data_IF_571006708947
#
_entry.id   IF_571006708947
#
_cell.length_a   1.000
_cell.length_b   1.000
_cell.length_c   1.000
_cell.angle_alpha   90.00
_cell.angle_beta   90.00
_cell.angle_gamma   90.00
#
_symmetry.space_group_name_H-M   'P 1'
#
loop_
_entity.id
_entity.type
_entity.pdbx_description
1 polymer ?
#
# COMPACT_ATOMS: atom_id res chain seq x y z
N UNK A 1 1.60 -47.58 4.07
CA UNK A 1 0.17 -46.42 3.66
C UNK A 1 1.25 -45.06 4.70
N UNK A 2 1.94 -43.83 4.67
CA UNK A 2 1.94 -43.14 5.32
C UNK A 2 1.06 -42.22 5.34
N UNK A 3 -0.03 -42.00 6.66
CA UNK A 3 -1.21 -41.09 6.98
C UNK A 3 -0.75 -40.13 6.96
N UNK A 4 -1.33 -39.48 5.86
CA UNK A 4 -1.63 -37.99 5.45
C UNK A 4 -1.71 -37.43 6.51
N UNK A 5 -1.08 -36.51 7.21
CA UNK A 5 -1.53 -35.18 8.56
C UNK A 5 -2.03 -34.40 7.94
N UNK A 6 -3.65 -34.31 8.47
CA UNK A 6 -4.66 -33.40 8.09
C UNK A 6 -3.98 -32.17 8.16
N UNK A 7 -3.97 -31.22 6.67
CA UNK A 7 -3.27 -29.70 6.99
C UNK A 7 -3.77 -28.66 8.21
N UNK A 8 -3.56 -28.02 8.55
CA UNK A 8 -3.95 -27.09 9.57
C UNK A 8 -3.73 -25.40 9.42
N UNK A 9 -4.51 -24.64 9.95
CA UNK A 9 -4.61 -23.34 9.52
C UNK A 9 -4.12 -22.51 11.07
N UNK A 10 -2.48 -22.38 10.65
CA UNK A 10 -1.86 -21.59 11.68
C UNK A 10 -2.09 -19.96 11.29
N UNK A 11 -1.94 -19.61 12.93
CA UNK A 11 -1.97 -18.02 13.32
C UNK A 11 -0.46 -17.94 13.54
N UNK A 12 -0.01 -16.90 13.22
CA UNK A 12 2.00 -16.20 13.36
C UNK A 12 1.31 -14.53 13.64
N UNK A 13 1.75 -13.84 14.62
CA UNK A 13 1.99 -13.14 15.55
C UNK A 13 3.62 -12.88 15.30
N UNK A 14 3.81 -11.74 14.52
CA UNK A 14 5.60 -11.18 14.23
C UNK A 14 5.80 -9.96 14.92
N UNK A 15 7.12 -10.50 15.69
CA UNK A 15 7.82 -9.65 16.09
C UNK A 15 9.15 -9.41 15.67
N UNK A 16 9.60 -8.12 15.90
CA UNK A 16 11.23 -8.16 15.74
C UNK A 16 12.20 -9.64 15.79
N UNK A 17 12.44 -9.99 17.21
CA UNK A 17 12.74 -11.56 17.70
C UNK A 17 12.78 -12.22 17.20
N UNK A 18 11.48 -12.52 17.57
CA UNK A 18 9.97 -13.75 17.41
C UNK A 18 9.24 -14.08 16.89
N UNK A 19 8.87 -14.66 16.53
CA UNK A 19 7.05 -15.10 15.70
C UNK A 19 6.31 -16.38 16.99
N UNK A 20 4.95 -15.41 17.47
CA UNK A 20 4.30 -16.53 18.16
C UNK A 20 3.34 -17.25 17.31
N UNK A 21 3.13 -18.67 17.41
CA UNK A 21 2.50 -19.03 16.64
C UNK A 21 1.44 -20.33 17.44
N UNK A 22 0.46 -20.34 16.53
CA UNK A 22 -0.64 -20.69 17.05
C UNK A 22 -1.18 -22.42 15.86
N UNK A 23 -0.91 -23.19 16.27
CA UNK A 23 -1.14 -24.35 14.84
C UNK A 23 -2.22 -24.99 14.80
N UNK A 24 -3.50 -24.61 16.00
CA UNK A 24 -5.00 -24.95 15.53
C UNK A 24 -5.34 -24.76 16.77
N UNK A 25 -6.79 -23.89 16.32
CA UNK A 25 -7.33 -23.41 17.37
C UNK A 25 -7.21 -23.78 19.35
N UNK A 26 -7.31 -25.32 19.43
CA UNK A 26 -7.02 -25.67 20.37
C UNK A 26 -5.45 -26.11 20.92
N UNK A 27 -4.75 -25.51 19.89
CA UNK A 27 -3.18 -26.15 20.43
C UNK A 27 -2.61 -24.92 21.98
N UNK A 28 -1.87 -25.09 22.38
CA UNK A 28 -1.24 -24.12 22.96
C UNK A 28 -0.56 -23.37 22.30
N UNK A 29 -0.07 -21.83 22.00
CA UNK A 29 0.77 -20.98 21.61
C UNK A 29 2.18 -21.32 21.70
N UNK A 30 3.24 -21.16 20.97
CA UNK A 30 4.66 -21.21 21.35
C UNK A 30 5.42 -20.25 20.52
N UNK A 31 6.57 -20.15 21.22
CA UNK A 31 7.68 -18.78 20.12
C UNK A 31 8.71 -20.01 19.11
N UNK A 32 8.95 -18.77 18.63
CA UNK A 32 10.07 -19.77 17.79
C UNK A 32 10.93 -18.02 16.96
N UNK A 33 12.44 -18.11 17.40
CA UNK A 33 13.38 -16.82 16.63
C UNK A 33 13.10 -16.39 15.81
N UNK A 34 12.62 -15.08 15.15
CA UNK A 34 12.21 -14.86 13.66
C UNK A 34 14.07 -14.86 12.85
N UNK A 35 13.64 -15.87 13.04
CA UNK A 35 15.24 -16.25 11.95
C UNK A 35 14.94 -17.32 10.73
N UNK A 36 15.68 -17.06 9.38
CA UNK A 36 15.40 -17.89 8.32
C UNK A 36 15.39 -19.27 8.95
N UNK A 37 16.67 -19.69 9.92
CA UNK A 37 17.09 -21.34 10.30
C UNK A 37 15.82 -21.70 10.99
N UNK A 38 15.48 -21.18 11.81
CA UNK A 38 13.79 -21.47 13.09
C UNK A 38 12.63 -21.75 11.69
N UNK A 39 12.28 -20.64 11.03
CA UNK A 39 11.30 -20.61 10.00
C UNK A 39 11.51 -21.76 9.15
N UNK A 40 12.30 -22.10 8.68
CA UNK A 40 12.41 -22.91 7.88
C UNK A 40 12.71 -24.66 8.56
N UNK A 41 13.44 -24.51 10.02
CA UNK A 41 12.67 -26.28 10.57
C UNK A 41 11.44 -25.98 10.89
N UNK A 42 10.28 -25.19 11.37
CA UNK A 42 9.38 -25.45 11.98
C UNK A 42 7.76 -25.72 10.90
N UNK A 43 8.26 -24.74 9.68
CA UNK A 43 7.57 -25.40 8.20
C UNK A 43 8.30 -26.63 8.02
N UNK A 44 8.83 -27.34 8.28
CA UNK A 44 9.31 -28.77 8.10
C UNK A 44 8.55 -29.76 8.68
N UNK A 45 7.84 -29.13 9.83
CA UNK A 45 6.98 -29.83 10.59
C UNK A 45 5.58 -29.70 10.17
N UNK A 46 4.79 -28.63 9.25
CA UNK A 46 4.12 -28.51 8.63
C UNK A 46 3.36 -30.05 7.68
N UNK A 47 1.78 -29.91 7.70
CA UNK A 47 1.62 -31.24 6.79
C UNK A 47 1.45 -30.39 5.27
N UNK A 48 1.23 -30.94 4.30
CA UNK A 48 1.17 -30.48 3.03
C UNK A 48 -0.18 -29.92 3.50
N UNK A 49 -0.48 -28.90 2.27
CA UNK A 49 -1.72 -28.18 2.43
C UNK A 49 -1.97 -27.49 3.53
N UNK A 50 -1.39 -27.21 4.23
CA UNK A 50 -1.30 -26.28 5.15
C UNK A 50 -1.40 -24.84 4.98
N UNK A 51 -2.05 -24.00 6.01
CA UNK A 51 -2.20 -22.84 5.43
C UNK A 51 -2.25 -21.68 7.04
N UNK A 52 -1.49 -20.26 6.49
CA UNK A 52 -0.73 -19.43 7.65
C UNK A 52 -1.89 -18.36 7.20
N UNK A 53 -2.21 -17.81 8.34
CA UNK A 53 -2.57 -16.06 8.51
C UNK A 53 -1.30 -15.69 9.29
N UNK A 54 -0.73 -14.18 8.81
CA UNK A 54 0.42 -13.61 9.48
C UNK A 54 0.00 -11.97 9.72
N UNK A 55 0.17 -11.61 10.95
CA UNK A 55 0.01 -10.43 10.64
C UNK A 55 1.06 -9.33 10.16
N UNK A 56 0.16 -8.38 9.34
CA UNK A 56 1.31 -7.25 8.60
C UNK A 56 2.09 -6.29 9.38
N UNK A 57 3.08 -6.46 10.36
CA UNK A 57 3.62 -5.75 11.44
C UNK A 57 4.56 -5.53 11.01
N UNK A 58 4.97 -4.41 10.78
CA UNK A 58 6.17 -3.18 9.81
C UNK A 58 6.72 -4.63 8.50
N UNK A 59 8.16 -4.72 8.49
CA UNK A 59 8.76 -5.92 7.40
C UNK A 59 8.48 -7.11 8.69
N UNK A 60 8.56 -7.34 9.33
CA UNK A 60 8.96 -8.67 10.26
C UNK A 60 8.30 -9.89 9.47
N UNK A 61 6.68 -9.71 9.25
CA UNK A 61 6.20 -10.93 8.95
C UNK A 61 6.73 -11.04 7.81
N UNK A 62 7.79 -10.65 6.89
CA UNK A 62 8.15 -10.89 5.27
C UNK A 62 9.01 -12.39 5.34
N UNK A 63 9.70 -12.74 5.83
CA UNK A 63 10.84 -13.72 5.71
C UNK A 63 9.83 -15.05 6.48
N UNK A 64 8.78 -14.68 7.09
CA UNK A 64 7.79 -16.09 7.21
C UNK A 64 7.31 -16.44 5.60
N UNK A 65 6.57 -15.54 5.93
CA UNK A 65 5.34 -15.33 4.22
C UNK A 65 6.42 -15.68 3.17
N UNK A 66 7.27 -15.20 2.49
CA UNK A 66 8.60 -15.56 1.88
C UNK A 66 9.07 -16.93 1.80
N UNK A 67 9.55 -17.98 2.51
CA UNK A 67 9.45 -18.77 3.17
C UNK A 67 8.26 -19.92 3.13
N UNK A 68 7.25 -19.35 3.83
CA UNK A 68 6.17 -20.16 3.86
C UNK A 68 5.94 -20.53 2.85
N UNK A 69 5.49 -19.11 1.30
CA UNK A 69 5.02 -19.78 0.33
C UNK A 69 6.27 -20.17 -0.42
N UNK A 70 7.25 -20.36 -0.37
CA UNK A 70 8.43 -21.00 -1.49
C UNK A 70 8.42 -22.51 -1.06
N UNK A 71 7.93 -22.92 0.34
CA UNK A 71 7.54 -24.21 1.03
C UNK A 71 6.43 -24.75 -0.01
N UNK A 72 5.55 -23.81 -0.45
CA UNK A 72 4.35 -24.55 -0.87
C UNK A 72 3.12 -23.96 -0.25
N UNK A 73 2.92 -23.55 1.05
CA UNK A 73 1.86 -23.52 1.83
C UNK A 73 1.05 -21.98 1.02
N UNK A 74 0.06 -22.61 1.48
CA UNK A 74 -1.28 -20.71 1.55
C UNK A 74 -1.07 -19.87 2.38
N UNK A 75 -0.35 -18.34 2.38
CA UNK A 75 -0.06 -17.04 3.10
C UNK A 75 -1.28 -16.62 2.89
N UNK A 76 -1.67 -16.09 4.24
CA UNK A 76 -2.47 -15.11 4.10
C UNK A 76 -2.21 -13.77 5.10
N UNK A 77 -1.87 -12.78 4.65
CA UNK A 77 -1.17 -11.24 5.64
C UNK A 77 -2.33 -10.69 5.62
N UNK A 78 -2.55 -10.64 7.17
CA UNK A 78 -3.87 -9.78 7.32
C UNK A 78 -3.38 -8.50 7.54
N UNK A 79 -3.80 -7.38 7.30
CA UNK A 79 -4.15 -6.48 8.14
C UNK A 79 -4.23 -6.09 9.60
N UNK A 80 -3.40 -5.31 10.10
CA UNK A 80 -3.96 -5.26 11.86
C UNK A 80 -5.11 -4.26 12.31
N UNK A 81 -5.86 -3.32 11.28
CA UNK A 81 -6.88 -2.79 11.61
C UNK A 81 -8.15 -4.00 11.43
N UNK A 82 -7.53 -4.41 10.05
CA UNK A 82 -8.85 -5.98 10.01
C UNK A 82 -8.92 -7.14 11.11
N UNK A 83 -7.52 -7.34 12.04
CA UNK A 83 -7.53 -8.08 12.78
C UNK A 83 -8.13 -7.25 14.05
N UNK A 84 -7.77 -5.89 14.39
CA UNK A 84 -8.70 -5.53 15.46
C UNK A 84 -10.04 -5.44 15.75
N UNK A 85 -10.58 -5.10 14.30
CA UNK A 85 -11.97 -4.57 14.27
C UNK A 85 -12.40 -6.45 14.37
N UNK A 86 -11.95 -7.38 14.04
CA UNK A 86 -12.45 -8.88 14.20
C UNK A 86 -12.17 -9.04 15.48
N UNK A 87 -11.30 -8.94 16.52
CA UNK A 87 -11.70 -8.66 17.73
C UNK A 87 -12.44 -7.78 18.67
N UNK A 88 -12.67 -6.91 18.17
CA UNK A 88 -13.70 -6.21 18.35
C UNK A 88 -15.31 -6.90 18.37
N UNK A 89 -15.16 -7.49 17.19
CA UNK A 89 -16.58 -8.35 16.66
C UNK A 89 -16.97 -9.40 17.62
N UNK A 90 -16.19 -10.16 17.52
CA UNK A 90 -15.81 -11.40 19.00
C UNK A 90 -16.00 -10.94 20.54
N UNK A 91 -16.01 -9.77 20.78
CA UNK A 91 -16.00 -9.17 22.27
C UNK A 91 -14.76 -9.45 23.18
N UNK A 92 -13.41 -9.58 22.60
CA UNK A 92 -12.37 -10.32 22.73
C UNK A 92 -11.34 -9.38 23.07
N UNK A 93 -11.13 -8.94 24.92
CA UNK A 93 -10.61 -7.91 25.37
C UNK A 93 -9.08 -8.56 25.32
N UNK A 94 -8.53 -9.21 25.56
CA UNK A 94 -6.76 -9.68 25.97
C UNK A 94 -5.98 -9.40 24.71
N UNK A 95 -5.09 -8.23 24.63
CA UNK A 95 -4.38 -8.33 24.03
C UNK A 95 -2.91 -8.63 24.48
N UNK A 96 -2.80 -10.48 23.71
CA UNK A 96 -1.09 -10.30 24.00
C UNK A 96 -0.73 -11.14 22.85
N UNK A 97 0.47 -11.44 22.43
CA UNK A 97 1.09 -12.25 21.21
C UNK A 97 0.75 -13.13 20.92
N UNK A 98 0.18 -14.25 22.31
CA UNK A 98 -0.38 -15.35 22.33
C UNK A 98 -1.86 -15.18 21.79
N UNK A 99 -2.41 -14.22 22.40
CA UNK A 99 -3.79 -14.35 22.06
C UNK A 99 -4.05 -13.70 20.40
N UNK A 100 -2.98 -12.98 20.25
CA UNK A 100 -3.05 -12.07 18.35
C UNK A 100 -2.91 -13.71 17.64
N UNK A 101 -1.58 -14.39 18.01
CA UNK A 101 -1.66 -15.33 17.12
C UNK A 101 -2.70 -16.76 17.36
N UNK A 102 -3.77 -16.61 18.47
CA UNK A 102 -4.77 -17.40 18.37
C UNK A 102 -5.97 -16.73 17.62
N UNK A 103 -5.86 -15.53 17.86
CA UNK A 103 -7.02 -14.17 17.01
C UNK A 103 -6.54 -15.11 15.30
N UNK A 104 -5.63 -15.10 14.99
CA UNK A 104 -5.34 -14.92 13.80
C UNK A 104 -5.74 -16.21 13.44
N UNK A 105 -5.25 -17.88 14.03
CA UNK A 105 -5.75 -19.09 13.37
C UNK A 105 -7.28 -18.86 13.80
N UNK A 106 -8.07 -18.70 14.32
CA UNK A 106 -9.60 -18.85 14.38
C UNK A 106 -9.92 -17.66 13.06
N UNK A 107 -9.16 -16.98 12.74
CA UNK A 107 -9.70 -15.85 11.66
C UNK A 107 -9.42 -16.41 10.67
N UNK A 108 -8.23 -17.27 9.94
CA UNK A 108 -7.99 -17.93 8.93
C UNK A 108 -9.25 -18.82 9.04
N UNK A 109 -9.66 -19.56 9.83
CA UNK A 109 -10.22 -20.93 10.01
C UNK A 109 -11.90 -20.56 9.50
N UNK A 110 -12.61 -19.19 10.03
CA UNK A 110 -13.63 -18.65 9.46
C UNK A 110 -13.90 -17.72 8.29
N UNK A 111 -12.48 -17.28 8.15
CA UNK A 111 -12.78 -16.27 7.46
C UNK A 111 -12.15 -16.40 5.67
N UNK A 112 -11.54 -17.09 5.56
CA UNK A 112 -10.66 -18.08 4.76
C UNK A 112 -11.07 -17.83 2.77
N UNK A 113 -12.46 -17.70 2.99
CA UNK A 113 -13.09 -17.72 1.84
C UNK A 113 -12.95 -16.05 0.97
N UNK A 114 -13.16 -15.58 2.04
CA UNK A 114 -12.74 -13.92 2.51
C UNK A 114 -11.71 -14.05 1.84
N UNK A 115 -10.63 -14.13 2.16
CA UNK A 115 -9.26 -13.79 2.37
C UNK A 115 -8.49 -14.34 1.12
N UNK A 116 -7.62 -12.74 0.39
CA UNK A 116 -6.89 -12.88 -0.77
C UNK A 116 -5.64 -13.67 -0.17
N UNK A 117 -5.20 -15.10 -1.30
CA UNK A 117 -3.78 -15.30 -0.64
C UNK A 117 -2.41 -15.02 -0.88
N UNK A 118 -2.20 -14.54 -0.12
CA UNK A 118 -0.52 -13.59 -0.34
C UNK A 118 0.41 -14.46 -1.36
N UNK A 119 0.75 -13.58 -2.18
CA UNK A 119 1.88 -13.54 -3.42
C UNK A 119 3.21 -12.89 -3.19
N UNK A 120 4.84 -13.61 -3.33
CA UNK A 120 5.69 -12.91 -3.10
C UNK A 120 5.47 -11.51 -4.26
N UNK A 121 5.81 -10.16 -3.97
CA UNK A 121 5.87 -9.03 -4.81
C UNK A 121 7.01 -9.17 -5.90
N UNK A 122 6.84 -9.13 -7.12
CA UNK A 122 7.91 -9.49 -8.19
C UNK A 122 9.71 -8.88 -7.95
N UNK A 123 9.81 -9.06 -8.68
CA UNK A 123 11.50 -8.82 -8.72
C UNK A 123 11.46 -7.07 -8.38
N UNK A 124 12.68 -6.68 -8.02
CA UNK A 124 13.12 -5.46 -7.48
C UNK A 124 11.74 -4.75 -6.81
N UNK A 125 10.56 -5.06 -6.93
CA UNK A 125 9.48 -4.17 -6.04
C UNK A 125 10.09 -4.04 -4.64
N UNK A 126 10.23 -4.50 -3.68
CA UNK A 126 10.99 -4.48 -2.37
C UNK A 126 12.12 -3.12 -2.60
N UNK A 127 13.32 -3.57 -3.06
CA UNK A 127 14.14 -2.05 -3.25
C UNK A 127 13.07 -1.06 -3.74
N UNK A 128 12.74 -0.88 -5.03
CA UNK A 128 11.89 0.19 -5.77
C UNK A 128 11.14 0.87 -3.66
N UNK A 129 10.17 0.26 -3.26
CA UNK A 129 9.36 0.30 -2.63
C UNK A 129 9.96 0.90 -0.85
N UNK A 130 11.21 0.59 -0.91
CA UNK A 130 12.64 0.57 0.05
C UNK A 130 12.87 2.16 0.07
N UNK A 131 12.71 2.22 -1.50
CA UNK A 131 14.11 3.95 -1.93
C UNK A 131 12.49 4.60 -1.80
N UNK A 132 11.70 4.69 -2.69
CA UNK A 132 10.67 5.74 -2.47
C UNK A 132 10.04 5.84 -1.08
N UNK A 133 9.61 5.07 0.30
CA UNK A 133 10.03 5.13 1.34
C UNK A 133 10.80 6.16 1.78
N UNK A 134 12.30 5.54 1.91
CA UNK A 134 13.94 6.37 2.30
C UNK A 134 12.83 8.09 1.42
N UNK A 135 12.96 7.91 0.47
CA UNK A 135 12.76 9.09 -0.14
C UNK A 135 12.07 10.22 0.72
N UNK A 136 10.63 10.07 0.83
CA UNK A 136 9.13 10.45 1.42
C UNK A 136 9.81 11.02 2.69
N UNK A 137 10.20 9.75 3.18
CA UNK A 137 10.84 10.58 5.16
C UNK A 137 11.72 11.57 4.53
N UNK A 138 12.75 11.60 3.55
CA UNK A 138 13.99 12.96 3.51
C UNK A 138 13.41 14.23 3.30
N UNK A 139 11.95 13.91 2.21
CA UNK A 139 10.96 15.20 2.24
C UNK A 139 10.26 15.60 3.31
N UNK A 140 10.09 14.58 3.96
CA UNK A 140 9.00 14.82 5.27
C UNK A 140 10.02 15.58 5.71
N UNK A 141 10.93 14.93 6.17
CA UNK A 141 12.09 16.03 7.42
C UNK A 141 12.52 16.95 6.93
N UNK A 142 12.97 17.48 5.43
CA UNK A 142 13.20 18.78 5.04
C UNK A 142 12.30 19.72 5.18
N UNK A 143 11.15 19.05 4.83
CA UNK A 143 9.97 20.00 4.84
C UNK A 143 9.67 20.63 6.54
N UNK A 144 9.55 19.50 7.64
CA UNK A 144 9.16 20.33 9.06
C UNK A 144 10.77 21.01 9.01
N UNK A 145 12.16 20.83 8.92
CA UNK A 145 12.73 21.70 9.22
C UNK A 145 12.78 23.37 8.37
N UNK A 146 12.53 23.26 7.22
CA UNK A 146 12.14 24.65 6.09
C UNK A 146 11.25 25.48 7.32
N UNK A 147 9.93 24.57 8.11
CA UNK A 147 9.12 25.57 8.27
C UNK A 147 9.25 25.69 9.79
N UNK A 148 9.54 24.82 10.76
CA UNK A 148 10.58 25.50 12.15
C UNK A 148 11.43 26.46 11.85
N UNK A 149 12.50 26.59 11.01
CA UNK A 149 13.51 27.10 10.68
C UNK A 149 13.46 28.55 10.34
N UNK A 150 12.39 28.26 9.53
CA UNK A 150 11.37 29.86 8.86
C UNK A 150 11.29 31.33 9.23
N UNK A 151 12.25 32.25 9.18
CA UNK A 151 12.57 33.33 9.42
C UNK A 151 13.96 33.35 10.53
N UNK A 152 14.49 32.39 10.68
CA UNK A 152 15.23 32.53 11.92
C UNK A 152 16.66 32.86 11.16
N UNK A 153 17.45 33.61 11.32
CA UNK A 153 18.28 34.43 10.82
C UNK A 153 19.99 34.27 11.47
N UNK A 154 19.87 33.49 12.83
CA UNK A 154 20.87 33.43 13.25
C UNK A 154 21.40 32.22 13.33
N UNK A 155 20.75 30.82 12.83
CA UNK A 155 21.44 29.56 12.27
C UNK A 155 20.85 29.60 10.30
N UNK A 156 20.64 30.17 10.24
CA UNK A 156 20.18 30.45 8.27
C UNK A 156 21.75 29.56 7.10
N UNK A 157 22.75 30.27 8.08
CA UNK A 157 24.14 29.69 6.75
C UNK A 157 23.82 27.78 7.34
N UNK A 158 24.12 27.74 8.54
CA UNK A 158 24.08 26.23 8.51
C UNK A 158 22.67 25.17 8.50
N UNK A 159 21.80 26.04 8.30
CA UNK A 159 20.08 25.37 7.50
C UNK A 159 20.24 25.21 6.16
N UNK A 160 20.83 26.35 5.26
CA UNK A 160 21.32 26.56 3.82
C UNK A 160 21.89 25.32 3.65
N UNK A 161 23.03 25.22 4.36
CA UNK A 161 24.15 23.86 4.46
C UNK A 161 23.31 22.35 4.66
N UNK A 162 22.69 22.19 5.34
CA UNK A 162 21.62 21.08 5.75
C UNK A 162 20.68 20.88 4.89
N UNK A 163 19.60 21.52 4.47
CA UNK A 163 18.86 21.72 3.37
C UNK A 163 19.47 21.36 2.05
N UNK A 164 20.89 22.02 1.54
CA UNK A 164 21.32 21.48 0.21
C UNK A 164 21.66 19.88 0.12
N UNK A 165 22.22 19.36 1.78
CA UNK A 165 22.69 18.26 1.59
C UNK A 165 21.91 17.01 1.34
N UNK A 166 20.31 17.68 2.27
CA UNK A 166 19.32 16.54 1.90
C UNK A 166 18.72 16.73 0.76
N UNK A 167 18.62 17.85 -0.09
CA UNK A 167 18.37 17.58 -1.37
C UNK A 167 18.99 17.25 -2.35
N UNK A 168 20.74 16.59 -1.68
CA UNK A 168 21.32 15.76 -3.10
C UNK A 168 21.36 14.22 -2.04
N UNK A 169 20.56 14.21 -1.26
CA UNK A 169 20.17 12.87 -0.76
C UNK A 169 19.00 12.66 -1.55
N UNK A 170 17.95 13.53 -1.54
CA UNK A 170 16.68 12.92 -2.05
C UNK A 170 17.20 12.78 -3.89
N UNK A 171 17.90 13.80 -4.45
CA UNK A 171 18.45 13.53 -5.84
C UNK A 171 18.95 12.00 -5.89
N UNK A 172 19.85 11.52 -5.30
CA UNK A 172 20.76 10.59 -5.61
C UNK A 172 19.55 9.08 -5.31
N UNK A 173 18.96 9.04 -4.21
CA UNK A 173 17.58 8.68 -4.15
C UNK A 173 16.72 8.06 -5.19
N UNK A 174 16.72 9.16 -5.67
CA UNK A 174 15.57 8.92 -6.75
C UNK A 174 16.44 8.53 -7.80
N UNK A 175 17.92 9.27 -8.38
CA UNK A 175 18.77 8.36 -9.04
C UNK A 175 18.74 7.30 -9.29
N UNK A 176 19.04 5.96 -7.94
CA UNK A 176 18.83 5.13 -8.12
C UNK A 176 17.45 4.49 -7.97
N UNK A 177 16.55 4.93 -8.07
CA UNK A 177 15.29 4.82 -8.12
C UNK A 177 14.91 4.04 -9.25
N UNK A 178 15.47 4.93 -10.58
CA UNK A 178 15.25 5.20 -12.13
C UNK A 178 16.52 3.96 -12.49
N UNK A 179 17.52 3.86 -11.75
CA UNK A 179 18.48 2.33 -11.99
C UNK A 179 17.33 1.26 -11.85
N UNK A 180 17.02 1.19 -10.59
CA UNK A 180 16.29 0.06 -10.18
C UNK A 180 15.02 -0.19 -10.82
N UNK A 181 14.62 0.70 -11.29
CA UNK A 181 12.96 0.39 -11.81
C UNK A 181 13.62 0.13 -13.55
N UNK A 182 14.93 0.24 -14.33
CA UNK A 182 15.11 -0.33 -15.12
C UNK A 182 15.58 -1.27 -15.23
N UNK A 183 16.79 -2.08 -13.88
CA UNK A 183 16.73 -3.50 -13.80
C UNK A 183 15.25 -4.11 -13.50
N UNK A 184 14.59 -3.70 -12.99
CA UNK A 184 13.61 -4.22 -13.05
C UNK A 184 12.28 -4.51 -14.53
N UNK A 185 12.65 -3.94 -15.48
CA UNK A 185 12.29 -3.85 -16.72
C UNK A 185 10.79 -3.07 -16.32
N UNK A 186 10.70 -2.08 -15.90
CA UNK A 186 9.19 -1.60 -15.74
C UNK A 186 9.06 -0.16 -16.79
N UNK A 187 10.33 0.28 -17.07
CA UNK A 187 10.59 1.22 -18.13
C UNK A 187 9.22 1.59 -18.74
N UNK A 188 9.09 0.75 -19.87
CA UNK A 188 7.70 0.86 -20.70
C UNK A 188 6.11 1.15 -19.75
N UNK A 189 6.52 0.68 -18.67
CA UNK A 189 4.83 0.78 -17.90
C UNK A 189 4.80 1.98 -17.56
N UNK A 190 5.78 2.49 -16.56
CA UNK A 190 6.22 3.62 -16.09
C UNK A 190 5.90 4.85 -17.31
N UNK A 191 6.67 4.85 -18.60
CA UNK A 191 6.12 5.90 -19.77
C UNK A 191 4.57 6.18 -19.86
N UNK A 192 4.01 4.58 -20.27
CA UNK A 192 2.63 4.57 -19.97
C UNK A 192 2.02 5.64 -19.19
N UNK A 193 2.24 5.56 -18.63
CA UNK A 193 1.49 6.11 -17.07
C UNK A 193 2.08 7.80 -17.22
N UNK A 194 3.00 7.85 -17.38
CA UNK A 194 3.47 9.39 -17.27
C UNK A 194 3.22 10.25 -18.67
N UNK A 195 2.77 9.60 -19.67
CA UNK A 195 2.04 10.51 -20.51
C UNK A 195 0.64 11.08 -20.09
N UNK A 196 0.43 10.53 -18.81
CA UNK A 196 -1.16 11.41 -18.51
C UNK A 196 -0.48 12.74 -17.74
N UNK A 197 -1.19 14.11 -18.39
CA UNK A 197 -0.40 15.45 -17.52
C UNK A 197 -0.56 15.47 -16.39
N UNK A 198 0.50 15.74 -15.72
CA UNK A 198 0.77 15.55 -14.20
C UNK A 198 0.90 14.80 -13.48
N UNK A 199 1.23 13.63 -14.03
CA UNK A 199 2.16 12.39 -13.62
C UNK A 199 3.16 12.77 -13.95
N UNK A 200 4.03 12.71 -12.52
CA UNK A 200 5.79 12.72 -13.04
C UNK A 200 6.37 11.44 -12.13
N UNK A 201 7.76 10.91 -12.46
CA UNK A 201 8.41 9.71 -12.55
C UNK A 201 7.94 9.34 -11.41
N UNK A 202 8.06 9.50 -10.16
CA UNK A 202 7.47 8.99 -8.73
C UNK A 202 6.16 9.14 -8.65
N UNK A 203 5.37 9.66 -9.24
CA UNK A 203 3.92 8.97 -9.28
C UNK A 203 3.31 7.91 -9.87
N UNK A 204 4.23 7.78 -11.13
CA UNK A 204 4.16 7.01 -12.07
C UNK A 204 5.07 5.51 -11.49
N UNK A 205 5.54 5.40 -10.60
CA UNK A 205 6.25 4.46 -9.81
C UNK A 205 5.52 3.96 -8.56
N UNK A 206 5.02 5.15 -7.88
CA UNK A 206 4.08 4.70 -6.76
C UNK A 206 2.56 3.66 -7.52
N UNK A 207 2.17 4.21 -8.84
CA UNK A 207 1.25 3.60 -8.98
C UNK A 207 1.02 2.40 -9.64
N UNK A 208 2.39 2.31 -10.64
CA UNK A 208 3.10 0.65 -11.46
C UNK A 208 3.08 -0.08 -10.06
N UNK A 209 3.83 0.04 -8.82
CA UNK A 209 4.24 -0.54 -7.75
C UNK A 209 3.00 -1.07 -7.18
N UNK A 210 1.63 -0.29 -7.05
CA UNK A 210 0.59 -0.76 -6.65
C UNK A 210 -0.50 -1.71 -7.53
N UNK A 211 -0.26 -1.52 -9.00
CA UNK A 211 -0.92 -2.60 -9.97
C UNK A 211 -0.30 -3.34 -9.78
N UNK A 212 1.27 -3.69 -10.08
CA UNK A 212 1.46 -4.99 -9.64
C UNK A 212 1.24 -5.86 -8.23
N UNK A 213 0.73 -5.13 -7.30
CA UNK A 213 0.44 -5.58 -5.98
C UNK A 213 -1.21 -6.77 -6.01
N UNK A 214 -1.56 -6.21 -7.26
CA UNK A 214 -3.18 -7.03 -6.69
C UNK A 214 -3.97 -7.28 -8.44
N UNK A 215 -4.32 -8.01 -8.44
CA UNK A 215 -5.31 -8.44 -9.35
C UNK A 215 -6.96 -7.27 -9.35
N UNK A 216 -6.98 -6.65 -9.63
CA UNK A 216 -8.40 -5.74 -9.40
C UNK A 216 -9.41 -5.83 -10.60
N UNK A 217 -10.68 -5.60 -10.21
CA UNK A 217 -12.06 -5.89 -10.82
C UNK A 217 -12.12 -5.26 -12.13
N UNK A 218 -12.23 -3.89 -11.44
CA UNK A 218 -11.53 -2.68 -11.81
C UNK A 218 -11.41 -1.49 -11.53
N UNK A 219 -11.58 -0.33 -12.35
CA UNK A 219 -10.76 1.16 -11.76
C UNK A 219 -11.18 1.39 -10.59
N UNK A 220 -12.01 1.09 -10.33
CA UNK A 220 -12.45 1.33 -8.88
C UNK A 220 -11.91 0.59 -7.58
N UNK A 221 -11.82 -0.48 -7.56
CA UNK A 221 -10.98 -1.46 -7.05
C UNK A 221 -9.75 -1.06 -7.20
N UNK A 222 -9.45 -0.41 -7.90
CA UNK A 222 -7.90 -0.09 -8.06
C UNK A 222 -7.80 1.66 -7.16
N UNK A 223 -8.27 2.39 -7.34
CA UNK A 223 -8.99 3.27 -6.24
C UNK A 223 -9.16 3.01 -5.09
N UNK A 224 -9.98 1.99 -4.61
CA UNK A 224 -9.87 1.55 -3.26
C UNK A 224 -8.45 1.46 -2.70
N UNK A 225 -8.02 0.32 -3.79
CA UNK A 225 -6.64 0.04 -2.93
C UNK A 225 -5.51 1.01 -2.67
N UNK A 226 -5.66 2.34 -3.02
CA UNK A 226 -5.10 3.10 -2.76
C UNK A 226 -5.43 3.92 -2.04
N UNK A 227 -7.03 3.91 -1.33
CA UNK A 227 -7.74 4.16 -0.26
C UNK A 227 -7.73 5.73 -0.22
N UNK A 228 -7.94 5.69 -2.05
CA UNK A 228 -9.35 7.10 -2.15
C UNK A 228 -10.71 6.95 -2.79
N UNK A 229 -10.78 5.62 -2.33
CA UNK A 229 -12.28 5.55 -2.18
C UNK A 229 -13.11 6.48 -1.06
N UNK A 230 -14.16 6.52 -1.35
CA UNK A 230 -15.20 7.55 0.00
C UNK A 230 -15.79 6.72 0.40
N UNK A 231 -15.83 6.44 1.89
CA UNK A 231 -16.27 6.11 2.96
C UNK A 231 -17.22 7.15 3.52
N UNK A 232 -19.09 6.68 2.96
CA UNK A 232 -19.91 7.58 4.08
C UNK A 232 -20.54 6.63 5.05
N UNK A 233 -20.88 7.62 6.17
CA UNK A 233 -21.74 6.84 7.49
C UNK A 233 -22.76 7.58 7.01
N UNK A 234 -24.23 6.35 6.92
CA UNK A 234 -25.37 6.65 7.28
C UNK A 234 -25.94 6.05 8.40
N UNK A 235 -27.00 7.16 8.61
CA UNK A 235 -27.58 6.48 9.92
C UNK A 235 -29.11 7.26 10.08
N UNK A 236 -30.35 6.19 9.39
CA UNK A 236 -31.74 6.81 9.15
C UNK A 236 -31.75 8.04 8.51
N UNK A 237 -31.54 9.46 8.97
CA UNK A 237 -32.08 10.47 8.44
C UNK A 237 -30.25 11.43 8.44
N UNK A 238 -30.12 11.05 9.11
CA UNK A 238 -28.74 11.47 8.84
C UNK A 238 -27.45 11.29 8.00
N UNK A 239 -26.90 11.74 7.26
CA UNK A 239 -25.84 11.59 5.97
C UNK A 239 -24.48 11.98 6.36
N UNK A 240 -24.12 11.20 6.96
CA UNK A 240 -22.35 12.10 7.02
C UNK A 240 -21.91 12.81 5.46
N UNK A 241 -20.79 13.69 5.67
CA UNK A 241 -20.00 14.03 4.67
C UNK A 241 -19.04 12.96 4.61
N UNK A 242 -19.06 12.53 2.96
CA UNK A 242 -18.18 11.48 2.52
C UNK A 242 -16.49 11.88 2.92
N UNK A 243 -16.04 11.10 3.01
CA UNK A 243 -14.15 11.15 4.00
C UNK A 243 -13.60 9.68 2.81
N UNK A 244 -12.36 9.98 2.54
CA UNK A 244 -11.41 9.28 1.76
C UNK A 244 -11.41 8.26 3.22
N UNK A 245 -11.21 7.17 2.72
CA UNK A 245 -11.36 5.40 3.44
C UNK A 245 -9.35 5.62 4.30
N UNK A 246 -8.44 6.23 3.45
CA UNK A 246 -7.70 6.70 3.42
C UNK A 246 -6.77 5.06 3.97
N UNK A 247 -7.28 3.83 3.30
CA UNK A 247 -6.73 2.39 3.39
C UNK A 247 -5.66 2.16 2.85
N UNK A 248 -4.86 2.84 2.10
CA UNK A 248 -3.76 2.69 1.00
C UNK A 248 -2.59 2.86 1.47
N UNK A 249 -1.54 2.92 0.73
CA UNK A 249 -0.33 3.82 0.88
C UNK A 249 -0.29 4.85 0.84
N UNK A 250 -0.09 5.55 2.32
CA UNK A 250 -0.28 7.57 2.68
C UNK A 250 0.61 8.04 1.05
N UNK A 251 1.91 7.63 0.66
CA UNK A 251 3.10 8.21 -0.07
C UNK A 251 2.13 8.29 -1.15
N UNK A 252 1.79 7.24 -1.83
CA UNK A 252 1.08 6.85 -3.11
C UNK A 252 0.00 8.16 -2.97
N UNK A 253 -0.94 7.79 -2.52
CA UNK A 253 -2.05 8.94 -2.18
C UNK A 253 -1.15 10.60 -2.40
N UNK A 254 0.04 10.85 -1.49
CA UNK A 254 0.35 12.25 -1.32
C UNK A 254 0.88 12.59 -2.70
N UNK A 255 1.45 11.50 -3.63
CA UNK A 255 2.06 12.21 -4.86
C UNK A 255 0.92 12.14 -5.69
N UNK A 256 0.09 11.19 -5.80
CA UNK A 256 -1.59 11.51 -6.62
C UNK A 256 -2.28 12.82 -6.29
N UNK A 257 -1.73 13.74 -5.05
CA UNK A 257 -2.11 14.75 -5.02
C UNK A 257 -1.87 15.73 -5.53
N UNK A 258 -0.12 15.70 -5.58
CA UNK A 258 0.60 16.47 -5.96
C UNK A 258 0.70 16.55 -7.46
N UNK A 259 0.21 15.56 -8.14
CA UNK A 259 0.13 15.10 -9.89
C UNK A 259 -1.31 15.79 -9.96
N UNK A 260 -2.17 15.92 -9.21
CA UNK A 260 -3.75 16.37 -9.31
C UNK A 260 -3.38 18.04 -9.60
N UNK A 261 -2.46 18.26 -8.21
CA UNK A 261 -1.89 19.89 -8.40
C UNK A 261 -1.79 20.16 -9.94
N UNK A 262 -0.58 19.69 -10.49
CA UNK A 262 0.57 20.14 -11.28
C UNK A 262 -0.93 20.04 -12.37
N UNK A 263 -1.57 18.41 -12.78
CA UNK A 263 -2.78 18.53 -13.81
C UNK A 263 -3.68 19.60 -13.78
N UNK A 264 -4.08 20.06 -12.73
CA UNK A 264 -5.19 20.86 -13.03
C UNK A 264 -4.76 22.03 -13.45
N UNK A 265 -3.46 22.84 -13.73
CA UNK A 265 -2.83 24.09 -14.22
C UNK A 265 -2.58 23.40 -15.56
N UNK A 266 -2.78 22.31 -16.05
CA UNK A 266 -2.62 21.67 -17.80
C UNK A 266 -4.13 22.33 -18.67
N UNK A 267 -3.59 22.66 -19.96
CA UNK A 267 -4.85 22.02 -20.87
C UNK A 267 -6.00 20.90 -20.45
N UNK A 268 -5.14 20.08 -20.29
CA UNK A 268 -6.31 18.67 -20.49
C UNK A 268 -7.16 18.73 -18.85
N UNK A 269 -7.09 19.39 -18.12
CA UNK A 269 -7.45 18.98 -16.86
C UNK A 269 -7.75 20.31 -16.40
N UNK A 270 -7.56 21.64 -16.83
CA UNK A 270 -7.68 23.18 -16.11
C UNK A 270 -9.58 22.86 -16.52
N UNK A 271 -10.34 22.74 -17.65
CA UNK A 271 -11.54 22.71 -17.67
C UNK A 271 -12.52 21.77 -16.71
N UNK A 272 -11.84 20.88 -16.67
CA UNK A 272 -12.60 19.29 -15.60
C UNK A 272 -12.23 20.56 -14.19
N UNK A 273 -11.00 19.79 -13.61
CA UNK A 273 -10.83 21.45 -11.87
C UNK A 273 -11.59 22.53 -11.89
N UNK A 274 -11.61 23.63 -13.28
CA UNK A 274 -12.52 24.69 -12.90
C UNK A 274 -14.23 24.36 -12.37
N UNK A 275 -14.68 23.09 -13.29
CA UNK A 275 -16.16 22.85 -13.43
C UNK A 275 -16.40 22.40 -11.85
N UNK A 276 -15.61 21.52 -11.17
CA UNK A 276 -16.05 21.62 -9.93
C UNK A 276 -15.71 22.23 -8.76
N UNK A 277 -14.88 23.60 -9.15
CA UNK A 277 -14.84 24.45 -8.57
C UNK A 277 -15.96 25.64 -8.56
N UNK A 278 -16.73 25.14 -9.71
CA UNK A 278 -17.71 26.35 -10.17
C UNK A 278 -18.75 25.43 -9.23
N UNK A 279 -18.98 24.57 -9.58
CA UNK A 279 -20.12 23.36 -8.32
C UNK A 279 -19.89 23.56 -6.80
N UNK A 280 -18.86 24.43 -6.52
CA UNK A 280 -18.99 24.48 -4.63
C UNK A 280 -18.27 23.66 -4.13
N UNK A 281 -17.11 23.01 -5.06
CA UNK A 281 -16.35 22.19 -4.46
C UNK A 281 -15.26 23.05 -3.45
N UNK A 282 -14.77 22.72 -2.52
CA UNK A 282 -13.04 23.40 -1.98
C UNK A 282 -11.93 22.90 -3.17
N UNK A 283 -11.13 23.83 -3.09
CA UNK A 283 -9.75 23.32 -3.79
C UNK A 283 -9.02 21.80 -3.22
N UNK A 284 -9.08 21.33 -1.85
CA UNK A 284 -8.77 20.25 -1.94
C UNK A 284 -10.01 18.78 -2.35
N UNK A 285 -11.13 18.86 -2.09
CA UNK A 285 -12.24 18.46 -3.04
C UNK A 285 -12.08 18.20 -4.31
N UNK A 286 -11.41 19.34 -4.82
CA UNK A 286 -11.16 19.31 -6.59
C UNK A 286 -10.16 18.31 -6.99
N UNK A 287 -9.16 18.86 -6.44
CA UNK A 287 -7.87 18.24 -6.58
C UNK A 287 -8.02 16.83 -6.13
N UNK A 288 -9.23 16.12 -4.86
CA UNK A 288 -8.73 15.26 -4.59
C UNK A 288 -9.63 14.44 -5.63
N UNK A 289 -10.86 14.51 -6.83
CA UNK A 289 -11.48 14.29 -7.76
C UNK A 289 -10.79 13.90 -8.76
N UNK A 290 -10.18 15.36 -8.98
CA UNK A 290 -8.82 14.95 -10.49
C UNK A 290 -7.96 13.92 -9.85
N UNK A 291 -7.37 13.71 -8.85
CA UNK A 291 -6.21 12.78 -8.62
C UNK A 291 -6.96 11.02 -8.97
N UNK A 292 -8.39 10.99 -8.10
CA UNK A 292 -9.37 9.57 -8.07
C UNK A 292 -8.93 9.27 -10.08
N UNK A 293 -9.95 10.53 -10.25
CA UNK A 293 -9.37 10.49 -12.41
C UNK A 293 -8.27 9.90 -12.82
N UNK A 294 -7.29 10.46 -12.81
CA UNK A 294 -5.82 10.17 -12.90
C UNK A 294 -5.24 8.27 -11.90
N UNK A 295 -5.60 8.29 -11.19
CA UNK A 295 -5.61 6.87 -10.38
C UNK A 295 -6.52 6.11 -11.84
N UNK A 296 -7.71 6.23 -11.58
CA UNK A 296 -8.39 5.57 -13.32
C UNK A 296 -7.82 5.29 -14.79
N UNK A 297 -7.56 6.30 -14.67
CA UNK A 297 -6.73 6.62 -15.92
C UNK A 297 -5.83 5.59 -15.80
N UNK A 298 -4.50 5.81 -15.34
CA UNK A 298 -3.59 5.06 -14.97
C UNK A 298 -3.74 3.82 -14.64
N UNK A 299 -5.32 3.55 -14.19
CA UNK A 299 -5.17 1.56 -13.99
C UNK A 299 -5.39 1.29 -15.64
N UNK A 300 -6.54 1.94 -16.52
CA UNK A 300 -7.08 1.75 -17.91
C UNK A 300 -5.61 1.27 -18.71
N UNK A 301 -4.56 2.52 -18.42
CA UNK A 301 -3.41 2.51 -19.64
C UNK A 301 -2.73 1.02 -18.96
N UNK A 302 -2.09 0.43 -17.59
CA UNK A 302 -2.04 -0.45 -17.21
C UNK A 302 -2.19 -2.16 -18.00
N UNK A 303 -3.36 -2.39 -17.55
CA UNK A 303 -4.45 -3.16 -17.74
C UNK A 303 -4.35 -3.36 -19.15
N UNK A 304 -4.77 -2.69 -20.18
CA UNK A 304 -4.72 -2.20 -21.62
C UNK A 304 -3.25 -1.96 -22.06
N UNK A 305 -2.46 -2.35 -21.83
CA UNK A 305 -0.64 -1.35 -22.42
C UNK A 305 -0.88 -0.46 -23.30
N UNK A 306 -2.25 0.71 -23.03
CA UNK A 306 -2.60 1.40 -23.96
C UNK A 306 -1.78 2.79 -23.63
N UNK A 307 -1.20 3.89 -25.03
CA UNK A 307 -1.00 4.92 -24.67
C UNK A 307 -1.80 5.77 -24.44
N UNK A 308 -1.86 6.80 -23.47
CA UNK A 308 -2.91 8.11 -23.81
C UNK A 308 -3.28 8.60 -24.66
N UNK A 309 -4.49 9.07 -24.97
CA UNK A 309 -5.04 9.42 -26.14
C UNK A 309 -6.21 10.45 -25.62
N UNK A 310 -5.80 11.66 -25.86
CA UNK A 310 -6.75 13.13 -25.22
C UNK A 310 -7.96 12.80 -25.79
N UNK A 311 -7.94 13.15 -26.86
CA UNK A 311 -9.13 12.98 -27.55
C UNK A 311 -10.74 11.53 -27.11
N UNK A 312 -9.43 10.54 -26.67
CA UNK A 312 -10.79 9.79 -26.59
C UNK A 312 -11.65 10.27 -24.75
N UNK A 313 -10.23 10.91 -23.70
CA UNK A 313 -10.39 10.36 -22.30
C UNK A 313 -10.64 12.01 -22.16
N UNK A 314 -10.95 13.33 -22.95
CA UNK A 314 -10.82 14.09 -22.99
C UNK A 314 -12.36 14.73 -22.97
N UNK A 315 -13.05 14.23 -24.23
CA UNK A 315 -14.69 14.65 -24.65
C UNK A 315 -15.72 13.14 -24.44
N UNK A 316 -15.08 12.53 -23.46
CA UNK A 316 -16.30 11.93 -23.06
C UNK A 316 -17.35 12.97 -21.91
N UNK A 317 -18.75 12.62 -21.49
CA UNK A 317 -19.36 12.62 -20.50
C UNK A 317 -18.76 12.45 -18.67
N UNK A 318 -19.09 13.18 -18.08
CA UNK A 318 -18.34 12.88 -16.56
C UNK A 318 -18.81 11.52 -16.08
N UNK A 319 -17.93 10.22 -16.32
CA UNK A 319 -18.00 8.99 -15.80
C UNK A 319 -18.73 9.22 -14.38
N UNK A 320 -19.94 8.83 -14.31
CA UNK A 320 -20.82 8.87 -13.40
C UNK A 320 -20.35 8.28 -11.91
N UNK A 321 -20.53 9.17 -10.96
CA UNK A 321 -20.07 9.35 -9.77
C UNK A 321 -20.27 7.75 -9.17
#
# INVERSE_FOLDING_TARGET
MAISAIPIEAGVDSAKEELVIQSAPDTKPFAIPNTRKAIKAWLKTLPKGSALAIEATSTYHMEMAEQAHAAGFVVYVVDGLRLSKYRESIALRAKTDAHDAALLARYLSKERSSLKAWTPPPAGHRKIQVLLRRRAKLVEVRSMLRMSWSGDKLFAPQFKRMDKALKQAELALEKRLREVVKEAGLEDQLRRVQQLPGIGFLTAVGLVMSFMRGEFADSDAFVAYLGMDITVAQSGKWAGRGKLSKRGDSEVRRLLYNASMSGSRTETWKQFYAHHMKRGKKTTQALVILARRLARLAYGLMRHQADWRPEIYVGGPPLHN
#
